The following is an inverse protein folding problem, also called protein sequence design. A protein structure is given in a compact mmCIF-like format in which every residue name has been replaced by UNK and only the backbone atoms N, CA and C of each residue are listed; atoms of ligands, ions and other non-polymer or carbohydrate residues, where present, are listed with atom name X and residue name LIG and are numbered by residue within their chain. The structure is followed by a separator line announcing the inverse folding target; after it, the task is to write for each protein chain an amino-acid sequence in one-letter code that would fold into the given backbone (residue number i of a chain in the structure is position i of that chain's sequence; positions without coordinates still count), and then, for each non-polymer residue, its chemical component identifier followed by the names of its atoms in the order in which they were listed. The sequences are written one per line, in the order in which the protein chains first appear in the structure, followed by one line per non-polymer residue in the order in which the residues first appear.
data_IF_740071446823
#
_entry.id   IF_740071446823
#
_cell.length_a   1.000
_cell.length_b   1.000
_cell.length_c   1.000
_cell.angle_alpha   90.00
_cell.angle_beta   90.00
_cell.angle_gamma   90.00
#
_symmetry.space_group_name_H-M   'P 1'
#
loop_
_entity.id
_entity.type
_entity.pdbx_description
1 polymer ?
#
# COMPACT_ATOMS: atom_id res chain seq x y z
N UNK A 1 -8.01 7.48 2.61
CA UNK A 1 -7.76 5.77 3.33
C UNK A 1 -7.70 5.25 2.21
N UNK A 2 -7.09 3.74 1.75
CA UNK A 2 -7.40 2.51 0.53
C UNK A 2 -8.14 1.22 1.24
N UNK A 3 -9.53 1.68 0.54
CA UNK A 3 -9.99 0.20 0.53
C UNK A 3 -10.20 -0.51 -0.43
N UNK A 4 -9.83 -1.96 -0.09
CA UNK A 4 -9.55 -3.06 -0.56
C UNK A 4 -10.80 -4.29 -1.04
N UNK A 5 -11.89 -4.28 -2.07
CA UNK A 5 -12.47 -4.99 -2.08
C UNK A 5 -12.22 -6.70 -2.93
N UNK A 6 -12.66 -7.48 -2.15
CA UNK A 6 -11.99 -9.01 -2.88
C UNK A 6 -13.18 -9.80 -2.86
N UNK A 7 -12.96 -10.84 -4.05
CA UNK A 7 -13.45 -11.83 -4.20
C UNK A 7 -12.62 -13.00 -3.62
N UNK A 8 -11.54 -13.04 -2.63
CA UNK A 8 -10.79 -14.07 -2.07
C UNK A 8 -10.90 -15.25 -3.50
N UNK A 9 -10.63 -15.97 -2.70
CA UNK A 9 -10.95 -17.83 -4.01
C UNK A 9 -12.12 -17.84 -4.06
N UNK A 10 -13.18 -17.28 -3.86
CA UNK A 10 -14.38 -17.30 -4.38
C UNK A 10 -14.56 -17.23 -5.99
N UNK A 11 -15.79 -17.97 -6.30
CA UNK A 11 -16.16 -18.21 -7.88
C UNK A 11 -16.49 -16.94 -8.28
N UNK A 12 -16.95 -16.91 -9.69
CA UNK A 12 -17.39 -15.95 -10.42
C UNK A 12 -18.62 -15.20 -9.71
N UNK A 13 -19.11 -15.85 -9.17
CA UNK A 13 -20.50 -14.83 -8.62
C UNK A 13 -20.11 -13.90 -7.39
N UNK A 14 -18.54 -14.28 -6.86
CA UNK A 14 -18.23 -13.39 -6.04
C UNK A 14 -17.27 -12.65 -6.59
N UNK A 15 -16.49 -12.64 -7.90
CA UNK A 15 -16.40 -11.77 -8.91
C UNK A 15 -17.34 -10.48 -9.05
N UNK A 16 -18.39 -11.12 -9.10
CA UNK A 16 -19.27 -9.96 -9.53
C UNK A 16 -19.83 -9.40 -8.86
N UNK A 17 -20.11 -10.01 -7.11
CA UNK A 17 -20.03 -9.00 -6.25
C UNK A 17 -19.37 -7.97 -5.59
N UNK A 18 -18.13 -8.03 -6.24
CA UNK A 18 -16.91 -7.18 -5.92
C UNK A 18 -17.31 -6.18 -6.86
N UNK A 19 -17.68 -5.98 -8.39
CA UNK A 19 -17.93 -5.26 -9.33
C UNK A 19 -19.33 -4.34 -9.19
N UNK A 20 -20.33 -5.17 -8.66
CA UNK A 20 -21.31 -5.08 -8.01
C UNK A 20 -21.41 -3.82 -7.20
N UNK A 21 -20.79 -3.99 -6.06
CA UNK A 21 -20.75 -3.42 -4.24
C UNK A 21 -19.82 -2.16 -4.96
N UNK A 22 -18.96 -2.25 -5.36
CA UNK A 22 -18.10 -1.31 -5.79
C UNK A 22 -18.97 -0.42 -6.65
N UNK A 23 -19.36 -0.48 -7.68
CA UNK A 23 -20.67 0.50 -8.23
C UNK A 23 -21.76 1.12 -7.27
N UNK A 24 -21.70 0.16 -6.03
CA UNK A 24 -23.12 0.35 -5.50
C UNK A 24 -22.38 1.50 -4.66
N UNK A 25 -21.22 1.31 -4.11
CA UNK A 25 -20.42 2.17 -2.69
C UNK A 25 -19.84 3.48 -3.57
N UNK A 26 -19.30 3.59 -4.71
CA UNK A 26 -18.85 4.25 -5.67
C UNK A 26 -20.86 5.25 -5.51
N UNK A 27 -21.65 5.37 -5.70
CA UNK A 27 -23.00 5.54 -6.10
C UNK A 27 -23.55 6.54 -4.38
N UNK A 28 -22.99 5.92 -3.52
CA UNK A 28 -23.07 6.13 -1.88
C UNK A 28 -22.35 7.13 -1.71
N UNK A 29 -21.28 7.24 -2.19
CA UNK A 29 -19.88 7.88 -1.45
C UNK A 29 -19.34 8.21 -2.36
N UNK A 30 -19.65 9.94 -2.74
CA UNK A 30 -19.02 10.67 -3.63
C UNK A 30 -17.76 10.81 -3.80
N UNK A 31 -16.79 10.59 -2.75
CA UNK A 31 -15.30 10.33 -1.88
C UNK A 31 -14.60 9.35 -2.70
N UNK A 32 -15.79 8.43 -2.98
CA UNK A 32 -14.67 7.41 -3.74
C UNK A 32 -14.18 6.85 -5.06
N UNK A 33 -13.00 7.01 -5.27
CA UNK A 33 -12.38 6.65 -6.82
C UNK A 33 -11.20 5.05 -6.37
N UNK A 34 -11.62 4.61 -8.31
CA UNK A 34 -10.54 3.76 -8.09
C UNK A 34 -8.94 3.79 -8.36
N UNK A 35 -8.72 3.35 -7.59
CA UNK A 35 -7.38 3.16 -7.82
C UNK A 35 -6.67 2.50 -8.62
N UNK A 36 -7.19 1.40 -8.69
CA UNK A 36 -6.89 -0.03 -9.37
C UNK A 36 -7.93 -1.07 -9.33
N UNK A 37 -7.87 -1.95 -10.01
CA UNK A 37 -8.56 -2.88 -10.01
C UNK A 37 -8.36 -4.59 -10.92
N UNK A 38 -8.56 -5.40 -10.82
CA UNK A 38 -7.94 -6.98 -11.06
C UNK A 38 -9.39 -7.22 -12.00
N UNK A 39 -8.96 -7.48 -13.04
CA UNK A 39 -10.31 -8.15 -14.25
C UNK A 39 -10.56 -9.76 -13.31
N UNK A 40 -12.15 -9.96 -13.37
CA UNK A 40 -12.25 -11.24 -12.97
C UNK A 40 -12.32 -12.15 -14.71
N UNK A 41 -12.92 -13.11 -14.49
CA UNK A 41 -13.20 -14.42 -15.36
C UNK A 41 -14.08 -13.92 -16.55
N UNK A 42 -15.05 -13.18 -16.32
CA UNK A 42 -15.89 -12.36 -17.10
C UNK A 42 -16.14 -11.00 -17.39
N UNK A 43 -16.78 -10.01 -18.38
CA UNK A 43 -17.48 -9.17 -18.40
C UNK A 43 -17.94 -8.62 -17.09
N UNK A 44 -17.94 -7.46 -16.60
CA UNK A 44 -18.48 -6.84 -15.06
C UNK A 44 -18.72 -7.52 -14.18
N UNK A 45 -16.99 -8.13 -14.07
CA UNK A 45 -16.56 -8.63 -12.87
C UNK A 45 -15.25 -8.45 -12.26
N UNK A 46 -14.96 -8.07 -11.43
CA UNK A 46 -13.42 -8.50 -10.80
C UNK A 46 -13.17 -9.16 -9.91
N UNK A 47 -12.10 -9.71 -9.67
CA UNK A 47 -11.28 -10.52 -8.48
C UNK A 47 -10.88 -9.62 -7.42
N UNK A 48 -10.13 -7.95 -7.61
CA UNK A 48 -10.12 -7.47 -6.62
C UNK A 48 -10.53 -5.85 -7.34
N UNK A 49 -10.77 -4.69 -6.29
CA UNK A 49 -10.93 -3.64 -6.69
C UNK A 49 -10.37 -2.73 -5.47
N UNK A 50 -8.84 -1.81 -5.95
CA UNK A 50 -8.50 -0.74 -5.35
C UNK A 50 -9.46 0.80 -4.72
N UNK A 51 -9.85 1.11 -3.78
CA UNK A 51 -10.72 2.58 -3.77
C UNK A 51 -9.77 3.73 -3.10
N UNK A 52 -9.73 4.40 -3.50
CA UNK A 52 -9.04 5.95 -2.34
C UNK A 52 -10.27 6.86 -2.13
N UNK A 53 -9.99 6.96 -0.67
CA UNK A 53 -11.39 8.31 -0.02
C UNK A 53 -10.93 8.89 0.84
N UNK A 54 -11.27 10.48 1.03
CA UNK A 54 -10.66 11.47 1.76
C UNK A 54 -11.59 11.03 2.91
N UNK A 55 -12.98 10.73 3.38
CA UNK A 55 -13.66 9.98 4.04
C UNK A 55 -13.33 8.79 5.40
N UNK A 56 -13.56 8.98 6.58
CA UNK A 56 -13.20 7.69 7.37
C UNK A 56 -14.40 6.58 6.97
N UNK A 57 -13.89 5.20 6.04
CA UNK A 57 -14.97 4.53 5.70
C UNK A 57 -14.30 2.98 6.39
N UNK A 58 -14.04 3.47 7.88
CA UNK A 58 -13.19 2.03 8.58
C UNK A 58 -14.75 1.41 8.89
N UNK A 59 -15.57 1.78 9.17
CA UNK A 59 -16.49 1.08 9.24
C UNK A 59 -17.06 -0.06 8.47
N UNK A 60 -16.68 0.18 7.11
CA UNK A 60 -17.28 -1.08 6.15
C UNK A 60 -16.06 -1.95 6.07
N UNK A 61 -15.54 -2.01 6.68
CA UNK A 61 -14.22 -3.18 7.16
C UNK A 61 -14.73 -4.37 7.51
N UNK A 62 -14.64 -5.57 6.92
CA UNK A 62 -15.44 -6.68 7.02
C UNK A 62 -15.67 -7.36 5.61
N UNK A 63 -16.80 -8.48 6.28
CA UNK A 63 -17.51 -9.26 5.09
C UNK A 63 -18.95 -8.51 4.76
N UNK A 64 -18.65 -8.29 3.32
CA UNK A 64 -19.76 -8.17 2.57
C UNK A 64 -21.19 -9.04 2.04
N UNK A 65 -22.00 -9.16 2.39
CA UNK A 65 -23.23 -10.49 1.38
C UNK A 65 -23.62 -9.81 0.19
N UNK A 66 -23.40 -10.52 -1.06
CA UNK A 66 -24.77 -10.30 -2.20
C UNK A 66 -25.49 -11.57 -2.46
N UNK A 67 -26.76 -11.18 -2.01
CA UNK A 67 -27.52 -12.01 -2.12
C UNK A 67 -28.42 -12.08 -3.74
N UNK A 68 -27.81 -12.83 -4.38
CA UNK A 68 -28.82 -13.29 -5.90
C UNK A 68 -28.20 -14.52 -6.23
N UNK A 69 -29.03 -15.05 -7.00
CA UNK A 69 -29.25 -16.23 -8.11
C UNK A 69 -27.88 -16.08 -8.84
N UNK A 70 -27.46 -17.03 -8.93
CA UNK A 70 -25.85 -16.85 -10.20
C UNK A 70 -26.32 -16.82 -11.58
N UNK A 71 -26.57 -15.90 -12.25
CA UNK A 71 -26.79 -15.99 -13.80
C UNK A 71 -25.56 -16.80 -14.52
N UNK A 72 -24.57 -17.17 -14.13
CA UNK A 72 -23.56 -17.77 -14.63
C UNK A 72 -23.46 -19.56 -14.42
N UNK A 73 -24.71 -19.62 -13.30
CA UNK A 73 -24.53 -21.11 -13.00
C UNK A 73 -26.20 -21.16 -12.85
N UNK A 74 -27.24 -21.36 -13.94
CA UNK A 74 -28.60 -21.25 -13.14
C UNK A 74 -29.33 -21.62 -12.69
N UNK A 75 -28.82 -23.45 -13.04
CA UNK A 75 -29.75 -24.64 -11.93
C UNK A 75 -28.85 -24.41 -10.50
N UNK A 76 -28.05 -23.61 -10.39
CA UNK A 76 -27.07 -23.63 -8.95
C UNK A 76 -28.09 -22.94 -7.93
N UNK A 77 -28.42 -23.80 -6.58
CA UNK A 77 -29.00 -23.60 -6.06
C UNK A 77 -28.54 -22.41 -4.94
N UNK A 78 -27.36 -21.88 -4.91
CA UNK A 78 -26.47 -21.23 -3.66
C UNK A 78 -26.84 -19.90 -4.58
N UNK A 79 -27.22 -18.74 -3.61
CA UNK A 79 -27.69 -17.37 -4.05
C UNK A 79 -26.79 -16.50 -3.24
N UNK A 80 -26.17 -17.01 -1.75
CA UNK A 80 -25.03 -16.09 -1.00
C UNK A 80 -23.52 -15.82 -1.73
N UNK A 81 -23.41 -14.80 -1.57
CA UNK A 81 -21.84 -14.29 -1.96
C UNK A 81 -21.60 -13.42 -1.43
N UNK A 82 -20.24 -14.07 -0.49
CA UNK A 82 -19.51 -12.78 0.18
C UNK A 82 -18.17 -12.73 -0.24
N UNK A 83 -17.77 -11.36 -0.16
CA UNK A 83 -16.58 -10.75 -0.76
C UNK A 83 -16.27 -9.83 0.87
N UNK A 84 -14.94 -10.03 0.51
CA UNK A 84 -14.15 -9.27 2.20
C UNK A 84 -13.86 -7.64 1.53
N UNK A 85 -13.97 -6.93 2.39
CA UNK A 85 -13.45 -5.14 2.34
C UNK A 85 -12.49 -5.16 3.44
N UNK A 86 -11.24 -4.40 3.22
CA UNK A 86 -10.02 -4.71 4.25
C UNK A 86 -9.38 -3.41 3.65
N UNK A 87 -9.27 -2.31 4.66
CA UNK A 87 -8.59 -1.73 4.76
C UNK A 87 -7.05 -1.42 4.41
N UNK A 88 -6.22 -0.86 3.63
CA UNK A 88 -5.30 -1.15 3.44
C UNK A 88 -4.36 0.55 3.98
N UNK A 89 -3.51 0.46 4.62
CA UNK A 89 -2.72 1.48 5.03
C UNK A 89 -2.09 2.29 3.77
N UNK A 90 -1.91 3.38 3.94
CA UNK A 90 -1.49 4.28 2.82
C UNK A 90 -0.08 4.08 3.04
N UNK A 91 1.15 3.88 2.28
CA UNK A 91 2.36 3.79 2.22
C UNK A 91 2.35 5.51 1.76
N UNK A 92 2.81 5.94 3.17
CA UNK A 92 3.91 7.43 2.66
C UNK A 92 4.85 6.89 2.15
N UNK A 93 5.03 7.40 0.83
CA UNK A 93 6.21 7.57 -0.21
C UNK A 93 7.09 8.22 0.45
N UNK A 94 8.47 8.26 0.61
CA UNK A 94 9.68 8.88 0.70
C UNK A 94 10.03 9.59 -0.41
N UNK A 95 10.09 11.07 -0.72
CA UNK A 95 10.79 11.49 -2.07
C UNK A 95 11.89 10.67 -1.86
N UNK A 96 12.89 10.21 -3.23
CA UNK A 96 13.61 9.71 -2.75
C UNK A 96 14.53 10.58 -3.81
N UNK A 97 13.79 11.81 -4.31
CA UNK A 97 14.35 13.38 -4.94
C UNK A 97 14.64 14.38 -3.65
N UNK A 98 15.48 14.34 -2.67
CA UNK A 98 16.02 15.26 -1.45
C UNK A 98 16.45 16.50 -2.26
N UNK A 99 15.66 17.55 -1.57
CA UNK A 99 16.71 18.56 -2.06
C UNK A 99 18.07 19.12 -0.38
N UNK A 100 18.51 19.75 -0.79
CA UNK A 100 19.87 19.91 0.23
C UNK A 100 19.46 20.83 1.40
N UNK A 101 17.76 21.17 1.38
CA UNK A 101 17.08 21.56 2.71
C UNK A 101 16.65 20.61 3.39
N UNK A 102 16.86 19.28 2.64
CA UNK A 102 15.97 17.94 3.49
C UNK A 102 17.05 17.24 4.47
N UNK A 103 18.40 17.72 4.55
CA UNK A 103 19.53 17.08 4.69
C UNK A 103 20.36 17.65 5.77
N UNK A 104 21.01 17.25 6.52
CA UNK A 104 21.99 18.11 7.46
C UNK A 104 23.11 17.46 7.83
N UNK A 105 24.01 17.75 7.20
CA UNK A 105 25.67 17.30 6.65
C UNK A 105 27.01 17.98 7.86
N UNK A 106 26.93 17.09 8.91
CA UNK A 106 27.89 17.14 9.87
C UNK A 106 29.04 16.59 9.61
N UNK A 107 30.14 17.26 10.01
CA UNK A 107 32.20 17.01 9.53
C UNK A 107 32.28 16.33 10.79
N UNK A 108 33.19 15.41 10.62
CA UNK A 108 33.74 14.68 12.22
C UNK A 108 35.07 14.32 11.32
N UNK A 109 35.86 13.53 12.44
CA UNK A 109 37.30 13.21 12.57
C UNK A 109 37.22 11.57 11.98
N UNK A 110 37.84 11.00 11.08
CA UNK A 110 37.50 10.11 10.57
C UNK A 110 38.19 8.56 12.13
N UNK A 111 37.68 7.58 12.13
CA UNK A 111 38.04 6.91 13.04
C UNK A 111 38.35 5.80 12.46
N UNK A 112 39.97 5.38 12.73
CA UNK A 112 40.43 4.44 12.71
C UNK A 112 41.82 4.02 12.75
N UNK A 113 42.65 3.19 12.56
CA UNK A 113 44.26 2.90 12.81
C UNK A 113 45.12 4.20 11.61
N UNK A 114 45.08 5.13 12.05
CA UNK A 114 45.55 6.20 10.70
C UNK A 114 46.89 7.48 11.50
N UNK A 115 47.90 7.44 10.65
CA UNK A 115 48.67 8.43 11.21
C UNK A 115 48.43 10.07 11.13
N UNK A 116 49.38 10.79 11.56
CA UNK A 116 48.89 11.87 12.04
C UNK A 116 47.96 13.02 11.09
N UNK A 117 47.74 12.77 9.80
CA UNK A 117 46.76 13.11 8.84
C UNK A 117 45.59 13.14 8.98
N UNK A 118 45.17 11.45 9.82
CA UNK A 118 43.70 10.95 10.04
C UNK A 118 42.95 11.91 11.19
N UNK A 119 43.85 12.20 12.65
CA UNK A 119 43.69 12.70 13.10
C UNK A 119 43.68 14.45 13.64
N UNK A 120 44.10 14.84 12.24
CA UNK A 120 44.33 16.15 12.34
C UNK A 120 43.13 16.66 11.59
N UNK A 121 42.54 16.05 10.56
CA UNK A 121 41.74 16.92 8.96
C UNK A 121 40.30 15.74 9.19
N UNK A 122 39.23 17.02 9.64
CA UNK A 122 37.69 16.17 9.59
C UNK A 122 37.46 15.93 8.31
N UNK A 123 37.73 14.54 7.62
CA UNK A 123 37.55 13.93 6.97
C UNK A 123 36.31 13.31 6.14
N UNK A 124 35.95 12.84 7.41
CA UNK A 124 34.24 12.28 7.50
C UNK A 124 33.34 13.11 7.41
N UNK A 125 32.32 12.48 6.64
CA UNK A 125 30.96 13.13 6.87
C UNK A 125 29.74 12.37 7.26
N UNK A 126 28.77 13.28 7.50
CA UNK A 126 28.00 12.50 8.35
C UNK A 126 26.57 12.75 7.57
N UNK A 127 25.80 12.20 6.81
CA UNK A 127 24.25 13.24 6.51
C UNK A 127 23.14 12.72 7.24
N UNK A 128 22.40 13.43 7.65
CA UNK A 128 20.95 13.33 8.19
C UNK A 128 19.69 13.98 7.95
N UNK A 129 18.93 12.72 7.08
CA UNK A 129 17.79 12.99 6.26
C UNK A 129 16.69 13.75 7.68
N UNK A 130 15.99 15.06 7.70
CA UNK A 130 15.23 15.25 8.48
C UNK A 130 13.91 14.84 8.22
N UNK A 131 13.51 14.51 6.89
CA UNK A 131 12.35 13.96 7.24
C UNK A 131 12.46 12.49 7.70
N UNK A 132 12.97 11.68 7.32
CA UNK A 132 12.99 10.26 8.18
C UNK A 132 13.95 10.18 9.13
N UNK A 133 14.55 10.71 9.68
CA UNK A 133 15.64 10.75 10.74
C UNK A 133 17.04 9.95 10.03
N UNK A 134 17.03 9.49 9.47
CA UNK A 134 17.77 8.40 8.59
C UNK A 134 19.48 9.04 8.25
N UNK A 135 20.17 8.51 9.19
CA UNK A 135 21.69 8.86 9.42
C UNK A 135 22.51 8.10 8.99
N UNK A 136 23.57 8.28 7.66
CA UNK A 136 24.71 7.58 6.92
C UNK A 136 25.77 8.64 6.81
N UNK A 137 26.68 7.81 7.76
CA UNK A 137 28.34 8.11 7.16
C UNK A 137 29.08 8.03 6.32
N UNK A 138 29.89 8.46 5.89
CA UNK A 138 31.29 8.22 5.28
C UNK A 138 32.38 8.80 5.43
N UNK A 139 33.51 7.57 5.33
CA UNK A 139 34.82 7.84 6.00
C UNK A 139 35.64 7.15 5.42
N UNK A 140 35.65 6.70 3.88
CA UNK A 140 36.16 5.92 2.83
C UNK A 140 37.43 6.94 2.32
N UNK A 141 36.81 7.93 1.58
CA UNK A 141 37.93 9.29 0.90
C UNK A 141 38.93 9.74 2.34
N UNK A 142 39.80 9.78 1.27
CA UNK A 142 40.69 11.05 2.37
C UNK A 142 40.23 12.52 2.05
N UNK A 143 39.15 12.39 1.37
CA UNK A 143 38.91 14.07 0.47
C UNK A 143 37.29 14.09 1.60
N UNK A 144 37.09 15.24 2.25
CA UNK A 144 35.78 15.67 2.65
C UNK A 144 34.98 15.65 1.37
N UNK A 145 35.04 16.21 0.57
CA UNK A 145 33.78 16.14 -1.00
C UNK A 145 33.64 15.13 -1.28
N UNK A 146 34.71 14.07 -1.04
CA UNK A 146 34.08 12.56 -1.76
C UNK A 146 33.58 11.96 -0.99
N UNK A 147 33.92 11.92 0.39
CA UNK A 147 32.71 11.46 1.79
C UNK A 147 31.62 12.30 1.78
N UNK A 148 31.40 13.22 1.20
CA UNK A 148 30.03 13.97 1.08
C UNK A 148 29.29 13.22 -0.14
N UNK A 149 29.78 13.47 -1.33
CA UNK A 149 29.53 12.26 -2.45
C UNK A 149 29.09 11.12 -2.19
N UNK A 150 29.75 10.53 -1.65
CA UNK A 150 29.25 9.00 -1.22
C UNK A 150 28.30 8.86 -0.04
N UNK A 151 28.50 9.58 0.83
CA UNK A 151 27.24 9.68 1.99
C UNK A 151 25.79 9.98 1.29
N UNK A 152 25.74 10.75 0.01
CA UNK A 152 24.52 11.44 -0.18
C UNK A 152 24.01 10.37 -1.10
N UNK A 153 25.15 9.79 -2.29
CA UNK A 153 24.45 8.32 -2.58
C UNK A 153 24.05 7.37 -2.04
N UNK A 154 24.44 7.20 -0.79
CA UNK A 154 24.20 5.74 -0.14
C UNK A 154 22.69 6.00 0.83
N UNK A 155 22.73 7.66 0.60
CA UNK A 155 21.24 8.31 1.02
C UNK A 155 20.12 7.82 0.22
N UNK A 156 20.26 8.21 -0.91
CA UNK A 156 19.29 7.60 -2.07
C UNK A 156 19.01 6.72 -2.12
N UNK A 157 20.16 5.37 -2.34
CA UNK A 157 19.88 4.00 -2.23
C UNK A 157 18.90 3.74 -1.33
N UNK A 158 19.58 3.92 -0.30
CA UNK A 158 18.32 3.46 1.34
C UNK A 158 17.40 4.14 1.26
N UNK A 159 17.30 5.28 0.66
CA UNK A 159 15.84 6.01 0.64
C UNK A 159 14.67 4.94 -0.30
N UNK A 160 15.13 4.48 -1.45
CA UNK A 160 14.53 4.26 -2.55
C UNK A 160 14.49 2.41 -1.96
N UNK A 161 15.68 1.92 -1.70
CA UNK A 161 15.34 0.74 -0.67
C UNK A 161 14.04 0.69 -0.01
N UNK A 162 14.01 1.42 1.24
CA UNK A 162 12.80 2.06 1.83
C UNK A 162 11.42 1.84 1.26
N UNK A 163 11.38 2.91 -0.01
CA UNK A 163 10.14 2.94 -0.61
C UNK A 163 9.76 1.62 -1.41
N UNK A 164 10.46 0.60 -1.84
CA UNK A 164 10.49 -0.52 -2.32
C UNK A 164 10.15 -1.35 -1.77
N UNK A 165 10.52 -1.53 -0.07
CA UNK A 165 9.72 -2.10 0.85
C UNK A 165 8.76 -1.81 1.20
N UNK A 166 8.24 -1.08 1.44
CA UNK A 166 7.02 -0.41 1.98
C UNK A 166 6.51 -0.92 0.86
N UNK A 167 6.42 -0.44 -0.65
CA UNK A 167 5.55 -1.08 -1.38
C UNK A 167 5.24 -2.60 -1.56
N UNK A 168 6.08 -3.32 -1.49
CA UNK A 168 6.01 -4.72 -1.15
C UNK A 168 5.38 -5.30 -0.19
N UNK A 169 5.86 -4.35 1.30
CA UNK A 169 5.05 -4.89 2.57
C UNK A 169 3.44 -4.70 1.66
N UNK A 170 3.12 -3.49 1.74
CA UNK A 170 1.29 -3.47 1.52
C UNK A 170 0.94 -3.78 0.01
N UNK A 171 1.58 -4.08 -0.63
CA UNK A 171 1.42 -5.11 -2.13
C UNK A 171 1.27 -7.26 -0.93
N UNK A 172 1.97 -7.71 -0.47
CA UNK A 172 1.90 -8.36 0.50
C UNK A 172 0.80 -8.46 1.96
N UNK A 173 0.45 -7.42 2.59
CA UNK A 173 -0.63 -7.23 3.09
C UNK A 173 -2.00 -6.94 2.58
N UNK A 174 -1.89 -6.24 1.20
CA UNK A 174 -3.03 -6.97 0.29
C UNK A 174 -3.34 -8.23 0.02
N UNK A 175 -2.77 -8.92 -0.30
CA UNK A 175 -2.45 -9.74 -0.85
C UNK A 175 -2.96 -11.10 0.38
N UNK A 176 -2.46 -11.14 1.56
CA UNK A 176 -2.74 -11.72 2.86
C UNK A 176 -3.94 -10.96 3.18
N UNK A 177 -4.40 -10.82 3.10
CA UNK A 177 -5.82 -10.41 3.34
C UNK A 177 -6.96 -10.13 2.31
N UNK A 178 -6.57 -10.65 1.32
CA UNK A 178 -7.13 -11.17 -0.13
C UNK A 178 -7.34 -12.79 0.00
N UNK A 179 -6.60 -13.89 0.99
CA UNK A 179 -6.64 -14.75 1.31
C UNK A 179 -6.79 -15.29 2.46
N UNK A 180 -7.55 -14.46 3.53
CA UNK A 180 -8.22 -14.23 4.98
C UNK A 180 -9.67 -14.57 4.90
N UNK A 181 -10.39 -14.38 3.62
CA UNK A 181 -11.56 -14.14 3.34
C UNK A 181 -12.81 -14.89 4.62
N UNK A 182 -12.86 -14.24 6.05
CA UNK A 182 -14.03 -14.94 7.03
C UNK A 182 -15.48 -14.62 6.23
N UNK A 183 -16.25 -16.49 6.05
CA UNK A 183 -17.55 -16.46 5.99
C UNK A 183 -18.55 -16.67 7.10
N UNK A 184 -19.46 -14.90 6.87
CA UNK A 184 -20.58 -15.17 8.14
C UNK A 184 -20.37 -13.93 8.64
N UNK A 185 -21.56 -13.22 10.00
CA UNK A 185 -21.76 -12.14 10.33
C UNK A 185 -21.01 -10.69 9.60
N UNK A 186 -22.23 -10.42 7.91
CA UNK A 186 -21.89 -9.42 7.28
C UNK A 186 -22.17 -8.29 7.59
N UNK A 187 -21.40 -7.32 7.72
CA UNK A 187 -21.77 -5.73 8.26
C UNK A 187 -22.38 -5.40 6.83
N UNK A 188 -22.70 -5.46 5.81
CA UNK A 188 -23.19 -5.06 5.09
C UNK A 188 -24.11 -6.19 3.75
N UNK A 189 -25.39 -6.08 3.71
CA UNK A 189 -25.54 -7.23 2.70
C UNK A 189 -26.43 -6.51 2.05
N UNK A 190 -26.49 -6.97 0.59
CA UNK A 190 -26.76 -6.25 -0.82
C UNK A 190 -27.75 -7.32 -1.29
N UNK A 191 -28.72 -6.80 -2.09
CA UNK A 191 -29.70 -8.03 -2.52
C UNK A 191 -30.37 -7.79 -4.07
N UNK A 192 -29.97 -8.65 -5.11
CA UNK A 192 -30.57 -8.84 -6.73
C UNK A 192 -30.24 -8.17 -7.25
N UNK A 193 -29.88 -8.29 -8.19
CA UNK A 193 -29.15 -7.74 -9.71
C UNK A 193 -28.54 -6.34 -9.45
N UNK A 194 -29.66 -5.47 -9.24
CA UNK A 194 -28.86 -4.17 -8.87
C UNK A 194 -28.26 -3.39 -8.01
N UNK A 195 -28.12 -4.56 -6.66
CA UNK A 195 -27.40 -4.36 -5.96
C UNK A 195 -27.51 -3.35 -4.40
N UNK A 196 -29.15 -3.70 -3.98
CA UNK A 196 -29.94 -2.78 -3.52
C UNK A 196 -29.27 -2.82 -2.22
N UNK A 197 -29.30 -2.21 -0.98
CA UNK A 197 -28.74 -2.41 -0.28
C UNK A 197 -29.95 -2.79 0.90
N UNK A 198 -30.04 -3.25 1.87
CA UNK A 198 -30.84 -4.77 2.48
C UNK A 198 -30.56 -3.76 3.82
N UNK A 199 -31.56 -2.81 4.51
CA UNK A 199 -31.90 -2.61 5.35
C UNK A 199 -32.06 -3.24 6.62
#
# INVERSE_FOLDING_TARGET
MILQISAGMGPVECQRAVFGICKALMREFQSLEILSYVEGERKETFYSVMLSSDEDLSYLEGTMLWICKSRHRPEHKRKNWFVDVSIIPETVNVDDNFSETDIIVEKFHASGPGGQNVNKVETGVRVIHIPTGIRISSTRERSQLMNKKDALRKLAIVLKNKNTSQIEQSKNNAWSKHTEIVRGNPIRVYEGERFRLKK
#
